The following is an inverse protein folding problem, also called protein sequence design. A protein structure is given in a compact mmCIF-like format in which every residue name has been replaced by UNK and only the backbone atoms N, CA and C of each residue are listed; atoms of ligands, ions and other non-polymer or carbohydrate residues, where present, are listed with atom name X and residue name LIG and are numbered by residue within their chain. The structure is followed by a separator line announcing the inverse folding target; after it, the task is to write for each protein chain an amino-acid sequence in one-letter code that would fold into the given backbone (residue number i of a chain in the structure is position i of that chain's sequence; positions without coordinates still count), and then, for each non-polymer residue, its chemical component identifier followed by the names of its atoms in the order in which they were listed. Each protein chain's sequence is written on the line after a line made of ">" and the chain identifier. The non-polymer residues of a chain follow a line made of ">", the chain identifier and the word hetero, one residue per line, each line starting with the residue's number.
data_IF_754929155234
#
_entry.id   IF_754929155234
#
_cell.length_a   1.000
_cell.length_b   1.000
_cell.length_c   1.000
_cell.angle_alpha   90.00
_cell.angle_beta   90.00
_cell.angle_gamma   90.00
#
_symmetry.space_group_name_H-M   'P 1'
#
loop_
_entity.id
_entity.type
_entity.pdbx_description
1 polymer ?
#
# COMPACT_ATOMS: atom_id res chain seq x y z
N UNK A 1 9.52 -4.10 -16.42
CA UNK A 1 9.74 -4.91 -15.09
C UNK A 1 8.92 -6.10 -15.31
N UNK A 2 9.37 -7.10 -14.59
CA UNK A 2 8.37 -8.34 -14.83
C UNK A 2 7.37 -8.69 -13.76
N UNK A 3 6.82 -7.76 -13.04
CA UNK A 3 5.72 -7.74 -12.21
C UNK A 3 4.69 -6.77 -12.56
N UNK A 4 5.03 -5.84 -13.02
CA UNK A 4 4.07 -4.68 -13.61
C UNK A 4 3.88 -4.47 -15.31
N UNK A 5 2.64 -4.96 -15.87
CA UNK A 5 2.47 -4.68 -16.81
C UNK A 5 2.60 -3.67 -17.98
N UNK A 6 2.02 -3.36 -18.81
CA UNK A 6 2.23 -2.50 -19.55
C UNK A 6 1.38 -1.16 -19.63
N UNK A 7 0.37 -1.42 -19.01
CA UNK A 7 -1.23 -0.38 -18.82
C UNK A 7 -1.07 -0.17 -17.50
N UNK A 8 -0.49 -0.62 -16.86
CA UNK A 8 -0.55 -0.58 -14.91
C UNK A 8 -0.30 0.87 -14.81
N UNK A 9 -0.57 1.76 -13.56
CA UNK A 9 -0.02 3.18 -13.21
C UNK A 9 0.07 3.04 -11.55
N UNK A 10 1.72 3.86 -11.88
CA UNK A 10 1.93 3.66 -10.44
C UNK A 10 2.24 5.13 -9.57
N UNK A 11 1.95 5.13 -8.34
CA UNK A 11 2.04 6.71 -7.50
C UNK A 11 3.19 6.07 -6.10
N UNK A 12 3.71 7.11 -6.01
CA UNK A 12 4.56 6.90 -5.05
C UNK A 12 4.53 8.19 -3.61
N UNK A 13 4.07 7.76 -2.64
CA UNK A 13 3.93 8.58 -1.12
C UNK A 13 5.19 8.05 -0.55
N UNK A 14 5.52 9.05 0.01
CA UNK A 14 6.69 9.16 1.18
C UNK A 14 6.38 9.49 2.55
N UNK A 15 6.78 9.32 3.49
CA UNK A 15 6.21 9.41 4.79
C UNK A 15 7.01 9.55 5.68
N UNK A 16 7.20 10.81 6.96
CA UNK A 16 7.75 11.08 8.33
C UNK A 16 7.29 11.84 8.99
N UNK A 17 7.44 12.76 9.42
CA UNK A 17 6.51 13.22 10.37
C UNK A 17 5.51 14.00 9.52
N UNK A 18 5.74 13.85 8.07
CA UNK A 18 4.80 14.35 7.40
C UNK A 18 4.24 13.49 6.10
N UNK A 19 3.32 13.67 5.03
CA UNK A 19 2.98 12.46 3.98
C UNK A 19 3.24 13.55 2.19
N UNK A 20 4.34 12.57 1.87
CA UNK A 20 4.48 13.74 0.37
C UNK A 20 4.19 12.90 -0.45
N UNK A 21 3.64 13.10 -1.65
CA UNK A 21 3.63 12.78 -3.26
C UNK A 21 5.10 12.99 -3.50
N UNK A 22 5.55 11.46 -3.89
CA UNK A 22 6.93 11.39 -4.71
C UNK A 22 6.71 11.69 -6.34
N UNK A 23 5.67 10.72 -6.63
CA UNK A 23 4.77 11.39 -7.79
C UNK A 23 3.76 10.65 -7.76
N UNK A 24 2.37 11.37 -8.46
CA UNK A 24 1.20 10.96 -8.43
C UNK A 24 0.90 9.93 -9.19
N UNK A 25 -0.47 8.67 -8.82
CA UNK A 25 -0.77 7.81 -9.73
C UNK A 25 -0.86 8.01 -10.71
N UNK A 26 0.00 7.52 -11.87
CA UNK A 26 -0.13 7.79 -13.31
C UNK A 26 0.78 6.73 -14.37
N UNK A 27 0.57 6.88 -15.61
CA UNK A 27 1.04 6.28 -16.20
C UNK A 27 3.03 5.54 -16.01
N UNK A 28 3.91 4.51 -15.88
CA UNK A 28 4.95 4.26 -15.94
C UNK A 28 5.84 5.15 -16.74
N UNK A 29 7.01 5.53 -15.73
CA UNK A 29 8.25 6.67 -16.32
C UNK A 29 9.42 5.69 -15.69
N UNK A 30 9.75 4.65 -15.59
CA UNK A 30 11.07 3.81 -14.87
C UNK A 30 11.93 4.34 -14.45
N UNK A 31 12.17 5.00 -15.85
CA UNK A 31 14.20 6.17 -15.56
C UNK A 31 13.66 6.90 -14.18
N UNK A 32 13.00 7.79 -14.32
CA UNK A 32 11.97 8.68 -13.44
C UNK A 32 11.80 8.05 -11.80
N UNK A 33 11.11 7.11 -12.14
CA UNK A 33 11.08 6.49 -10.77
C UNK A 33 11.85 5.73 -9.71
N UNK A 34 12.75 5.22 -10.83
CA UNK A 34 14.21 4.43 -10.30
C UNK A 34 14.99 5.89 -9.99
N UNK A 35 14.86 7.11 -10.50
CA UNK A 35 15.71 8.55 -9.88
C UNK A 35 15.20 8.61 -8.52
N UNK A 36 14.26 8.78 -8.88
CA UNK A 36 12.92 9.21 -7.41
C UNK A 36 13.77 8.02 -6.23
N UNK A 37 13.00 6.74 -6.40
CA UNK A 37 13.54 6.17 -5.41
C UNK A 37 14.80 5.86 -4.72
N UNK A 38 16.00 6.37 -5.54
CA UNK A 38 17.26 6.23 -5.34
C UNK A 38 17.79 7.28 -4.43
N UNK A 39 17.08 8.27 -5.02
CA UNK A 39 17.18 9.72 -4.32
C UNK A 39 16.64 9.72 -2.79
N UNK A 40 15.38 8.89 -2.14
CA UNK A 40 14.77 9.26 -1.11
C UNK A 40 16.09 8.69 0.24
N UNK A 41 15.88 9.35 1.48
CA UNK A 41 16.39 9.50 2.63
C UNK A 41 15.63 9.09 3.57
N UNK A 42 15.71 8.42 4.47
CA UNK A 42 15.07 8.46 5.36
C UNK A 42 14.71 9.49 6.09
N UNK A 43 13.95 9.75 6.63
CA UNK A 43 13.34 10.82 7.85
C UNK A 43 13.09 10.26 8.92
N UNK A 44 13.13 11.06 9.96
CA UNK A 44 12.38 10.70 11.62
C UNK A 44 11.27 11.00 11.63
N UNK A 45 10.72 9.85 12.76
CA UNK A 45 9.11 9.65 12.92
C UNK A 45 8.29 8.95 11.73
N UNK A 46 7.06 8.73 11.77
CA UNK A 46 6.44 7.67 11.57
C UNK A 46 4.99 8.15 11.30
N UNK A 47 4.13 8.97 10.16
CA UNK A 47 3.06 9.25 9.90
C UNK A 47 2.31 8.36 9.22
N UNK A 48 2.40 6.55 9.34
CA UNK A 48 1.94 5.42 8.65
C UNK A 48 0.67 5.67 8.35
N UNK A 49 -0.30 5.64 9.23
CA UNK A 49 -1.44 5.88 8.99
C UNK A 49 -2.23 6.70 7.97
N UNK A 50 -1.56 7.89 8.47
CA UNK A 50 -2.00 9.36 7.54
C UNK A 50 -1.70 8.78 5.93
N UNK A 51 -0.12 8.29 5.67
CA UNK A 51 0.25 7.84 4.30
C UNK A 51 -0.45 7.24 3.79
N UNK A 52 -1.04 5.65 4.64
CA UNK A 52 -2.14 4.55 3.96
C UNK A 52 -3.73 5.36 3.93
N UNK A 53 -4.03 6.16 4.57
CA UNK A 53 -5.04 7.18 4.29
C UNK A 53 -5.13 7.55 2.90
N UNK A 54 -3.88 8.40 2.79
CA UNK A 54 -3.94 9.23 1.68
C UNK A 54 -3.83 8.26 0.39
N UNK A 55 -3.19 7.36 0.52
CA UNK A 55 -3.23 6.14 -0.67
C UNK A 55 -4.66 5.88 -0.97
N UNK A 56 -5.31 5.58 -0.27
CA UNK A 56 -6.52 4.59 -0.57
C UNK A 56 -7.32 5.72 -0.92
N UNK A 57 -7.39 7.18 -0.20
CA UNK A 57 -8.27 8.28 -0.88
C UNK A 57 -8.33 8.54 -2.44
N UNK A 58 -6.97 8.70 -2.58
CA UNK A 58 -6.51 8.90 -4.66
C UNK A 58 -6.76 7.62 -5.32
N UNK A 59 -7.17 5.96 -4.48
CA UNK A 59 -7.29 5.35 -5.10
C UNK A 59 -8.99 4.80 -5.03
N UNK A 60 -9.43 5.36 -3.77
CA UNK A 60 -10.86 4.99 -4.07
C UNK A 60 -11.30 6.23 -4.96
N UNK A 61 -10.81 7.02 -5.66
CA UNK A 61 -10.95 8.26 -6.27
C UNK A 61 -10.65 7.79 -7.98
N UNK A 62 -9.81 7.10 -8.08
CA UNK A 62 -9.68 6.09 -9.29
C UNK A 62 -10.74 5.31 -9.35
N UNK A 63 -11.15 4.42 -8.12
CA UNK A 63 -12.37 3.42 -7.94
C UNK A 63 -13.63 3.88 -8.78
N UNK A 64 -14.29 4.99 -8.45
CA UNK A 64 -15.22 5.71 -9.18
C UNK A 64 -15.54 5.72 -10.67
N UNK A 65 -14.33 5.93 -10.80
CA UNK A 65 -14.19 6.50 -12.96
C UNK A 65 -13.64 4.76 -13.14
N UNK A 66 -13.07 3.88 -12.80
CA UNK A 66 -12.58 2.63 -13.22
C UNK A 66 -12.85 1.57 -12.12
N UNK A 67 -14.32 1.11 -11.74
CA UNK A 67 -14.56 0.64 -10.90
C UNK A 67 -14.86 -1.15 -10.81
N UNK A 68 -14.54 -1.65 -12.01
CA UNK A 68 -13.42 -2.85 -12.51
C UNK A 68 -11.60 -3.44 -12.63
N UNK A 69 -11.62 -2.02 -12.16
CA UNK A 69 -9.72 -2.16 -12.47
C UNK A 69 -9.46 -2.37 -10.73
N UNK A 70 -8.46 -2.89 -10.69
CA UNK A 70 -8.17 -3.55 -9.44
C UNK A 70 -7.34 -2.56 -9.09
N UNK A 71 -6.92 -2.02 -7.59
CA UNK A 71 -6.39 -0.92 -7.12
C UNK A 71 -5.30 -1.60 -6.04
N UNK A 72 -4.45 -1.24 -5.47
CA UNK A 72 -3.45 -1.84 -4.75
C UNK A 72 -2.65 -0.96 -4.13
N UNK A 73 -3.02 -0.35 -2.46
CA UNK A 73 -1.88 0.26 -1.89
C UNK A 73 -1.04 -1.08 -1.17
N UNK A 74 0.18 -0.56 -0.93
CA UNK A 74 1.39 -1.13 -1.13
C UNK A 74 2.27 -0.57 0.24
N UNK A 75 2.36 -0.48 1.45
CA UNK A 75 2.64 0.19 2.27
C UNK A 75 3.74 -0.72 3.45
N UNK A 76 5.24 -0.29 2.96
CA UNK A 76 6.19 -0.46 3.22
C UNK A 76 6.86 0.20 5.00
N UNK A 77 6.99 -0.41 5.95
CA UNK A 77 7.65 0.12 7.07
C UNK A 77 8.11 -0.19 8.07
N UNK A 78 9.03 0.41 8.64
CA UNK A 78 10.32 -0.65 9.59
C UNK A 78 10.00 0.11 11.42
N UNK A 79 8.79 0.99 11.50
CA UNK A 79 8.55 1.24 12.48
C UNK A 79 7.14 1.54 13.14
N UNK A 80 6.46 1.56 14.03
CA UNK A 80 5.00 2.50 14.66
C UNK A 80 5.13 3.57 14.31
N UNK A 81 3.64 3.66 13.96
CA UNK A 81 3.06 5.07 13.98
C UNK A 81 3.16 5.96 15.59
N UNK A 82 3.51 7.30 15.06
CA UNK A 82 3.93 8.10 15.75
C UNK A 82 3.41 9.53 15.81
N UNK A 83 3.09 9.74 14.57
CA UNK A 83 2.60 11.08 13.87
C UNK A 83 1.60 11.33 13.66
N UNK A 84 1.22 10.29 13.01
CA UNK A 84 -0.27 10.34 12.60
C UNK A 84 -1.75 11.09 12.83
N UNK A 85 -2.48 12.15 12.12
CA UNK A 85 -3.78 12.31 12.91
C UNK A 85 -4.58 11.13 13.27
N UNK A 86 -5.17 11.60 14.31
CA UNK A 86 -6.01 10.86 15.72
C UNK A 86 -6.63 9.78 14.84
N UNK A 87 -7.53 10.32 14.00
CA UNK A 87 -8.28 9.84 12.80
C UNK A 87 -7.99 9.20 11.84
N UNK A 88 -6.74 9.15 11.63
CA UNK A 88 -6.47 8.30 10.57
C UNK A 88 -6.01 6.94 9.81
N UNK A 89 -6.42 6.26 11.28
CA UNK A 89 -6.78 4.90 10.89
C UNK A 89 -8.18 4.40 11.08
N UNK A 90 -8.85 5.11 11.77
CA UNK A 90 -10.56 5.00 12.03
C UNK A 90 -11.01 5.49 10.80
N UNK A 91 -10.60 5.92 9.37
CA UNK A 91 -10.75 6.23 8.37
C UNK A 91 -10.52 5.59 6.95
N UNK A 92 -9.50 4.96 7.82
CA UNK A 92 -9.00 3.73 6.49
C UNK A 92 -10.29 2.98 6.33
N UNK A 93 -10.57 2.66 7.44
CA UNK A 93 -11.01 1.32 7.56
C UNK A 93 -12.51 1.27 6.67
N UNK A 94 -13.29 2.07 6.74
CA UNK A 94 -14.68 2.49 5.83
C UNK A 94 -14.02 2.61 4.55
N UNK A 95 -12.84 2.85 4.10
CA UNK A 95 -12.66 3.05 2.83
C UNK A 95 -12.18 1.31 2.08
N UNK A 96 -11.59 0.79 3.46
CA UNK A 96 -11.14 -0.48 2.68
C UNK A 96 -11.82 -1.48 2.77
N UNK A 97 -13.43 -1.03 3.66
CA UNK A 97 -14.79 -2.32 3.70
C UNK A 97 -15.23 -2.11 2.98
N UNK A 98 -15.05 -0.91 2.62
CA UNK A 98 -16.94 -0.41 1.05
C UNK A 98 -16.32 -0.27 0.11
N UNK A 99 -15.53 0.24 -0.62
CA UNK A 99 -14.70 0.68 -1.45
C UNK A 99 -14.43 -0.91 -2.61
N UNK A 100 -15.17 -1.02 -3.49
CA UNK A 100 -14.89 -2.34 -4.37
C UNK A 100 -13.45 -2.53 -4.95
N UNK A 101 -12.91 -3.34 -5.54
CA UNK A 101 -11.46 -3.91 -5.55
C UNK A 101 -10.37 -2.95 -4.69
N UNK A 102 -10.45 -2.28 -3.78
CA UNK A 102 -9.42 -1.82 -3.23
C UNK A 102 -8.78 -2.90 -2.06
N UNK A 103 -7.10 -2.85 -2.57
CA UNK A 103 -6.69 -3.87 -1.68
C UNK A 103 -5.64 -3.30 -1.09
N UNK A 104 -5.37 -4.05 0.01
CA UNK A 104 -4.12 -3.71 0.68
C UNK A 104 -2.81 -4.47 1.02
N UNK A 105 -1.57 -4.38 0.64
CA UNK A 105 -0.56 -4.97 1.27
C UNK A 105 0.38 -4.03 2.02
N UNK A 106 0.56 -4.58 3.40
CA UNK A 106 1.63 -4.32 4.50
C UNK A 106 2.59 -5.02 4.25
N UNK A 107 3.87 -4.68 4.42
CA UNK A 107 4.94 -5.04 4.26
C UNK A 107 5.57 -4.18 5.76
N UNK A 108 5.77 -5.33 6.91
CA UNK A 108 6.92 -4.80 7.78
C UNK A 108 8.52 -5.25 7.68
N UNK A 109 9.24 -4.35 8.11
CA UNK A 109 11.08 -4.19 7.94
C UNK A 109 11.43 -4.35 9.67
N UNK A 110 11.79 -5.36 9.55
CA UNK A 110 13.13 -5.88 10.81
C UNK A 110 12.60 -6.49 11.48
N UNK A 111 13.48 -7.10 13.07
CA UNK A 111 13.26 -8.00 13.86
C UNK A 111 12.53 -7.10 14.74
N UNK A 112 11.13 -8.25 15.49
CA UNK A 112 10.56 -7.32 16.28
C UNK A 112 9.74 -6.58 16.41
N UNK A 113 9.01 -6.22 15.12
CA UNK A 113 7.66 -5.39 14.18
C UNK A 113 6.82 -6.99 14.62
N UNK A 114 6.11 -6.64 15.58
CA UNK A 114 4.96 -7.51 15.87
C UNK A 114 3.41 -6.78 15.45
N UNK A 115 3.02 -7.64 14.87
CA UNK A 115 1.76 -6.83 14.03
C UNK A 115 0.68 -6.06 15.14
N UNK A 116 0.78 -4.97 15.38
CA UNK A 116 0.05 -4.03 16.12
C UNK A 116 -1.64 -3.82 16.02
N UNK A 117 -2.25 -3.27 17.22
CA UNK A 117 -3.56 -4.05 16.53
C UNK A 117 -4.30 -2.67 15.29
N UNK A 118 -3.41 -1.87 15.34
CA UNK A 118 -3.94 -1.32 14.19
C UNK A 118 -3.88 -1.86 12.13
N UNK A 119 -2.49 -2.44 12.43
CA UNK A 119 -1.99 -3.67 11.20
C UNK A 119 -3.27 -4.48 11.08
N UNK A 120 -3.57 -5.41 12.23
CA UNK A 120 -4.81 -6.15 11.78
C UNK A 120 -5.83 -5.51 11.72
N UNK A 121 -6.34 -4.62 12.29
CA UNK A 121 -7.43 -4.26 11.54
C UNK A 121 -7.47 -2.98 10.02
N UNK A 122 -6.78 -2.93 9.96
CA UNK A 122 -6.70 -2.68 8.12
C UNK A 122 -6.58 -3.75 7.20
N UNK A 123 -5.52 -5.14 7.69
CA UNK A 123 -5.85 -6.01 6.98
C UNK A 123 -7.50 -6.74 7.49
N UNK A 124 -7.68 -6.90 8.47
CA UNK A 124 -9.23 -7.05 8.96
C UNK A 124 -10.29 -6.37 8.12
N UNK A 125 -9.84 -5.30 8.08
CA UNK A 125 -11.13 -4.41 7.01
C UNK A 125 -11.45 -4.80 5.41
N UNK A 126 -10.14 -5.61 5.49
CA UNK A 126 -9.75 -5.11 3.88
C UNK A 126 -10.47 -7.04 3.78
N UNK A 127 -10.56 -7.84 4.68
CA UNK A 127 -10.70 -9.06 4.60
C UNK A 127 -12.22 -9.39 4.78
N UNK A 128 -12.77 -8.71 5.36
CA UNK A 128 -14.22 -8.78 5.60
C UNK A 128 -15.15 -7.69 4.96
N UNK A 129 -14.51 -6.80 4.03
CA UNK A 129 -14.99 -6.27 3.05
C UNK A 129 -16.41 -7.33 2.18
N UNK A 130 -17.30 -6.80 1.91
CA UNK A 130 -18.39 -7.46 0.70
C UNK A 130 -17.94 -7.52 -0.47
N UNK A 131 -17.09 -6.88 -1.23
CA UNK A 131 -16.07 -6.75 -2.28
C UNK A 131 -15.12 -8.10 -2.60
N UNK A 132 -15.15 -8.69 -1.14
CA UNK A 132 -14.33 -9.79 -1.43
C UNK A 132 -12.64 -8.98 -1.62
N UNK A 133 -12.29 -8.02 -0.88
CA UNK A 133 -11.08 -7.35 -1.45
C UNK A 133 -9.64 -8.15 -0.06
N UNK A 134 -8.71 -7.85 -1.27
CA UNK A 134 -7.78 -8.62 -0.61
C UNK A 134 -6.55 -7.89 0.52
N UNK A 135 -6.34 -8.22 1.85
CA UNK A 135 -5.87 -7.59 2.78
C UNK A 135 -4.50 -8.70 2.79
N UNK A 136 -3.04 -8.23 2.71
CA UNK A 136 -1.59 -8.95 3.01
C UNK A 136 -1.06 -8.20 4.24
N UNK A 137 -0.57 -9.51 4.91
CA UNK A 137 0.56 -8.82 5.90
C UNK A 137 1.89 -9.75 5.46
N UNK A 138 2.98 -8.96 5.59
CA UNK A 138 4.35 -9.80 5.42
C UNK A 138 5.24 -8.93 6.41
N UNK A 139 6.00 -10.11 7.03
CA UNK A 139 7.16 -9.32 7.99
C UNK A 139 8.46 -10.13 6.88
N UNK A 140 9.41 -9.43 6.94
CA UNK A 140 10.55 -8.61 6.40
C UNK A 140 11.93 -8.42 6.87
N UNK A 141 12.47 -9.34 7.58
CA UNK A 141 13.64 -9.19 8.67
C UNK A 141 15.07 -8.27 7.66
N UNK A 142 15.48 -8.27 6.20
CA UNK A 142 15.87 -7.76 5.83
C UNK A 142 15.52 -7.46 4.27
N UNK A 143 16.78 -6.92 3.10
CA UNK A 143 16.67 -6.73 1.92
C UNK A 143 16.34 -7.75 0.72
N UNK A 144 16.92 -8.94 1.68
CA UNK A 144 15.94 -9.72 0.65
C UNK A 144 14.84 -10.68 0.42
N UNK A 145 14.42 -10.61 1.81
CA UNK A 145 12.99 -10.83 2.38
C UNK A 145 12.13 -9.58 2.00
N UNK A 146 12.75 -8.56 1.57
CA UNK A 146 11.73 -7.51 0.93
C UNK A 146 11.62 -7.32 -0.16
N UNK A 147 12.53 -7.98 -0.93
CA UNK A 147 12.21 -8.30 -2.31
C UNK A 147 10.99 -9.40 -2.80
N UNK A 148 11.49 -10.84 -1.94
CA UNK A 148 10.54 -11.69 -1.46
C UNK A 148 9.02 -11.53 -1.18
N UNK A 149 9.00 -10.18 -0.46
CA UNK A 149 7.78 -9.70 0.08
C UNK A 149 6.61 -8.95 -1.20
N UNK A 150 7.69 -7.94 -1.85
CA UNK A 150 7.14 -7.56 -3.36
C UNK A 150 6.70 -8.99 -4.06
N UNK A 151 7.46 -9.83 -4.12
CA UNK A 151 7.32 -10.89 -5.23
C UNK A 151 5.65 -11.59 -5.01
N UNK A 152 5.43 -12.10 -3.92
CA UNK A 152 4.14 -12.00 -2.74
C UNK A 152 3.05 -11.40 -2.89
N UNK A 153 3.40 -10.54 -2.83
CA UNK A 153 2.33 -9.29 -3.72
C UNK A 153 1.94 -8.98 -4.86
N UNK A 154 2.87 -9.27 -5.80
CA UNK A 154 2.60 -9.19 -7.00
C UNK A 154 2.31 -10.60 -7.28
N UNK A 155 2.47 -11.87 -6.73
CA UNK A 155 2.02 -13.17 -7.20
C UNK A 155 0.08 -13.08 -6.69
N UNK A 156 0.13 -12.27 -5.72
CA UNK A 156 -1.42 -11.97 -5.45
C UNK A 156 -2.20 -10.91 -6.10
N UNK A 157 -1.70 -9.67 -6.84
CA UNK A 157 -1.87 -9.18 -7.95
C UNK A 157 -2.87 -9.70 -9.05
N UNK A 158 -1.73 -10.71 -9.31
CA UNK A 158 -2.17 -11.60 -10.52
C UNK A 158 -3.54 -12.66 -10.29
N UNK A 159 -3.11 -12.78 -9.38
CA UNK A 159 -4.69 -14.10 -9.05
C UNK A 159 -5.41 -13.66 -8.85
N UNK A 160 -5.83 -12.11 -8.25
CA UNK A 160 -7.56 -11.64 -8.61
C UNK A 160 -7.34 -11.10 -9.58
N UNK A 161 -6.88 -11.10 -10.77
CA UNK A 161 -6.78 -10.90 -11.72
C UNK A 161 -7.67 -11.68 -12.71
N UNK A 162 -7.07 -12.89 -12.59
CA UNK A 162 -7.50 -14.12 -13.49
C UNK A 162 -8.61 -14.76 -12.68
N UNK A 163 -9.40 -14.63 -11.33
CA UNK A 163 -10.73 -14.61 -11.17
C UNK A 163 -11.81 -13.68 -11.80
N UNK A 164 -10.86 -12.63 -12.19
CA UNK A 164 -12.10 -12.11 -13.18
C UNK A 164 -12.22 -11.53 -15.15
N UNK A 165 -11.24 -12.73 -15.00
CA UNK A 165 -11.52 -12.55 -16.46
C UNK A 165 -12.78 -14.12 -17.31
#
# INVERSE_FOLDING_TARGET
>A
DVHCGPKDRIGLISFADDVRYEFKTGPKDFESMQRTVNSMRTRGRTAFYSAVLEALGDLQVLGESEPSTPKWAIALTDGDDNMSRRDALGKCLPILSETENLNLALITVGDGIRSTTGYDQLIGACKSSRHKNNGILINAANSDQISEAFGKVAAAMNAGVAEHL
#
